data_IF_885608442601
#
_entry.id   IF_885608442601
#
_cell.length_a   1.000
_cell.length_b   1.000
_cell.length_c   1.000
_cell.angle_alpha   90.00
_cell.angle_beta   90.00
_cell.angle_gamma   90.00
#
_symmetry.space_group_name_H-M   'P 1'
#
loop_
_entity.id
_entity.type
_entity.pdbx_description
1 polymer ?
#
# COMPACT_ATOMS: atom_id res chain seq x y z
N UNK A 1 49.70 -0.11 4.40
CA UNK A 1 49.06 -0.37 5.80
C UNK A 1 47.73 0.94 5.65
N UNK A 2 46.62 0.74 5.32
CA UNK A 2 45.28 1.62 5.26
C UNK A 2 44.64 1.71 6.73
N UNK A 3 45.11 3.15 6.29
CA UNK A 3 44.73 4.37 7.59
C UNK A 3 43.24 3.94 7.61
N UNK A 4 42.60 3.57 9.02
CA UNK A 4 41.38 3.27 8.80
C UNK A 4 40.44 4.85 9.01
N UNK A 5 39.53 5.20 8.58
CA UNK A 5 38.80 6.23 8.35
C UNK A 5 38.39 6.39 10.15
N UNK A 6 38.91 7.50 10.42
CA UNK A 6 37.99 7.69 12.25
C UNK A 6 36.45 8.24 12.36
N UNK A 7 36.05 7.82 13.19
CA UNK A 7 34.42 8.16 13.51
C UNK A 7 34.11 9.39 12.99
N UNK A 8 34.86 10.50 13.13
CA UNK A 8 34.26 11.92 12.57
C UNK A 8 34.85 12.45 11.51
N UNK A 9 35.15 11.77 10.52
CA UNK A 9 35.73 12.29 9.38
C UNK A 9 34.62 12.95 8.45
N UNK A 10 34.48 13.98 8.57
CA UNK A 10 33.33 14.72 7.44
C UNK A 10 33.33 13.92 5.75
N UNK A 11 32.07 12.89 6.06
CA UNK A 11 31.96 12.36 5.01
C UNK A 11 31.43 12.97 3.61
N UNK A 12 32.81 13.53 3.23
CA UNK A 12 32.63 14.40 1.68
C UNK A 12 32.18 12.97 1.05
N UNK A 13 31.26 12.45 0.73
CA UNK A 13 30.90 11.65 -0.48
C UNK A 13 30.30 12.55 -1.21
N UNK A 14 30.55 12.31 -2.12
CA UNK A 14 29.99 12.64 -3.51
C UNK A 14 28.77 11.48 -3.92
N UNK A 15 27.73 11.83 -3.28
CA UNK A 15 26.86 11.48 -2.88
C UNK A 15 26.25 11.09 -4.06
N UNK A 16 26.73 9.37 -5.04
CA UNK A 16 26.23 8.80 -5.80
C UNK A 16 24.63 8.38 -5.85
N UNK A 17 24.27 7.51 -6.51
CA UNK A 17 23.07 6.45 -6.55
C UNK A 17 22.59 5.90 -5.63
N UNK A 18 23.67 5.05 -5.75
CA UNK A 18 24.07 3.89 -4.41
C UNK A 18 23.91 4.22 -3.09
N UNK A 19 24.79 5.25 -2.96
CA UNK A 19 24.99 6.32 -1.31
C UNK A 19 23.52 6.12 -0.76
N UNK A 20 22.57 6.96 -1.70
CA UNK A 20 21.65 7.33 -1.64
C UNK A 20 20.48 6.22 -1.37
N UNK A 21 20.34 5.18 -2.18
CA UNK A 21 19.89 4.18 -1.89
C UNK A 21 19.46 3.72 -0.73
N UNK A 22 21.35 2.97 -0.44
CA UNK A 22 21.55 3.00 0.95
C UNK A 22 21.45 3.77 2.22
N UNK A 23 20.90 4.94 2.04
CA UNK A 23 20.31 5.86 3.47
C UNK A 23 19.35 5.56 3.03
N UNK A 24 18.22 5.62 2.11
CA UNK A 24 16.50 5.10 2.39
C UNK A 24 16.47 3.67 2.92
N UNK A 25 17.88 2.87 2.63
CA UNK A 25 17.23 1.81 3.29
C UNK A 25 17.96 1.73 4.60
N UNK A 26 19.33 2.10 5.14
CA UNK A 26 19.50 2.42 6.53
C UNK A 26 18.60 3.02 7.15
N UNK A 27 17.89 4.04 6.90
CA UNK A 27 17.05 4.98 7.67
C UNK A 27 16.00 5.21 7.28
N UNK A 28 15.38 4.25 6.18
CA UNK A 28 13.44 4.56 5.79
C UNK A 28 12.83 3.44 6.59
N UNK A 29 11.86 4.09 7.05
CA UNK A 29 10.36 3.62 7.71
C UNK A 29 9.46 2.38 6.54
N UNK A 30 9.32 1.09 6.90
CA UNK A 30 8.15 0.42 6.07
C UNK A 30 6.81 1.33 6.15
N UNK A 31 6.53 1.79 4.97
CA UNK A 31 5.72 2.36 4.41
C UNK A 31 4.79 1.86 3.73
N UNK A 32 3.02 1.74 3.73
CA UNK A 32 2.19 1.24 2.70
C UNK A 32 2.03 2.29 2.04
N UNK A 33 1.66 1.96 0.43
CA UNK A 33 1.97 2.81 -0.62
C UNK A 33 0.81 2.76 -1.31
N UNK A 34 -0.25 3.56 -1.52
CA UNK A 34 -2.04 3.52 -2.26
C UNK A 34 -2.15 4.55 -2.84
N UNK A 35 -2.37 4.15 -4.54
CA UNK A 35 -2.41 5.19 -5.18
C UNK A 35 -3.86 5.53 -5.52
N UNK A 36 -3.56 7.19 -5.78
CA UNK A 36 -5.00 7.51 -5.98
C UNK A 36 -5.51 7.49 -7.20
N UNK A 37 -7.23 7.00 -7.62
CA UNK A 37 -7.85 6.60 -8.62
C UNK A 37 -8.97 7.30 -8.21
N UNK A 38 -9.25 7.86 -9.55
CA UNK A 38 -10.40 8.90 -9.81
C UNK A 38 -11.87 8.11 -9.68
N UNK A 39 -12.24 8.56 -8.57
CA UNK A 39 -13.74 7.77 -8.03
C UNK A 39 -14.68 8.26 -9.32
N UNK A 40 -15.51 6.98 -9.39
CA UNK A 40 -16.44 6.66 -10.58
C UNK A 40 -17.61 7.90 -10.31
N UNK A 41 -17.80 8.53 -8.88
CA UNK A 41 -18.57 9.70 -8.92
C UNK A 41 -18.64 11.39 -9.57
N UNK A 42 -17.06 11.06 -10.05
CA UNK A 42 -17.01 12.45 -10.90
C UNK A 42 -16.97 12.63 -11.97
N UNK A 43 -17.94 12.91 -12.43
CA UNK A 43 -18.12 13.55 -13.94
C UNK A 43 -17.53 14.37 -14.52
N UNK A 44 -17.52 13.20 -15.84
CA UNK A 44 -16.30 13.39 -16.74
C UNK A 44 -16.16 15.35 -17.41
N UNK A 45 -17.66 15.55 -16.84
CA UNK A 45 -16.97 17.00 -17.56
C UNK A 45 -16.74 18.29 -16.76
N UNK A 46 -17.75 17.79 -15.36
CA UNK A 46 -17.15 19.02 -14.05
C UNK A 46 -16.08 18.70 -13.38
N UNK A 47 -15.57 17.64 -13.10
CA UNK A 47 -14.52 16.94 -12.44
C UNK A 47 -15.11 17.10 -10.97
N UNK A 48 -16.15 17.81 -10.84
CA UNK A 48 -16.50 17.59 -9.09
C UNK A 48 -16.93 16.57 -8.45
N UNK A 49 -16.56 16.27 -7.34
CA UNK A 49 -16.85 14.82 -7.02
C UNK A 49 -18.53 15.08 -6.63
N UNK A 50 -19.24 14.41 -6.47
CA UNK A 50 -20.72 14.09 -5.74
C UNK A 50 -19.94 14.05 -4.09
N UNK A 51 -20.36 15.09 -3.36
CA UNK A 51 -20.18 14.97 -1.58
C UNK A 51 -20.75 14.40 -0.88
N UNK A 52 -21.59 13.81 -1.38
CA UNK A 52 -22.47 12.12 -0.35
C UNK A 52 -22.02 11.04 -1.12
N UNK A 53 -21.03 11.16 -2.14
CA UNK A 53 -20.12 9.86 -2.31
C UNK A 53 -19.70 9.02 -1.26
N UNK A 54 -20.41 7.30 -1.18
CA UNK A 54 -20.32 6.74 -0.03
C UNK A 54 -18.79 6.29 -0.43
N UNK A 55 -18.37 6.02 -1.15
CA UNK A 55 -16.43 5.61 -1.82
C UNK A 55 -15.58 6.62 -1.85
N UNK A 56 -15.83 7.65 -1.64
CA UNK A 56 -14.80 8.83 -1.76
C UNK A 56 -14.66 9.85 -0.66
N UNK A 57 -16.14 9.91 -0.04
CA UNK A 57 -16.55 10.44 1.07
C UNK A 57 -16.77 12.15 0.18
N UNK A 58 -16.94 12.36 -1.32
CA UNK A 58 -17.21 13.75 -1.90
C UNK A 58 -15.00 14.28 -2.28
N UNK A 59 -14.07 13.67 -1.94
CA UNK A 59 -12.94 13.80 -2.33
C UNK A 59 -12.41 13.83 -3.87
N UNK A 60 -13.47 12.75 -4.57
CA UNK A 60 -13.20 12.32 -5.73
C UNK A 60 -11.81 11.63 -6.04
N UNK A 61 -11.48 10.83 -5.37
CA UNK A 61 -10.71 9.45 -5.39
C UNK A 61 -10.78 8.26 -4.51
N UNK A 62 -10.05 7.35 -5.00
CA UNK A 62 -10.39 6.15 -4.17
C UNK A 62 -9.44 5.88 -4.37
N UNK A 63 -8.42 4.75 -2.99
CA UNK A 63 -6.87 4.35 -3.01
C UNK A 63 -6.85 2.53 -3.46
N UNK A 64 -5.93 2.32 -4.28
CA UNK A 64 -5.82 0.65 -4.60
C UNK A 64 -4.48 0.98 -4.76
N UNK A 65 -4.18 -0.59 -4.42
CA UNK A 65 -2.79 -1.04 -4.82
C UNK A 65 -2.23 -1.29 -5.99
N UNK A 66 -0.65 -0.34 -5.88
CA UNK A 66 0.31 -0.57 -7.38
C UNK A 66 0.49 -1.71 -7.06
N UNK A 67 0.30 -2.62 -8.34
CA UNK A 67 0.40 -3.47 -8.64
C UNK A 67 1.85 -4.13 -9.89
N UNK A 68 1.82 -2.77 -10.34
CA UNK A 68 3.12 -2.65 -11.61
C UNK A 68 3.81 -1.30 -11.45
N UNK A 69 5.15 -1.36 -11.47
CA UNK A 69 6.43 -0.06 -11.23
C UNK A 69 6.69 -0.24 -12.63
N UNK A 70 7.15 1.34 -12.88
CA UNK A 70 7.77 0.77 -13.86
C UNK A 70 9.49 1.90 -13.66
N UNK A 71 10.25 0.87 -13.85
CA UNK A 71 11.86 1.27 -13.77
C UNK A 71 12.37 1.10 -14.91
N UNK A 72 13.31 1.84 -15.12
CA UNK A 72 14.45 2.57 -16.22
C UNK A 72 15.58 1.61 -15.72
N UNK A 73 16.04 1.18 -16.70
CA UNK A 73 17.83 0.91 -16.53
C UNK A 73 18.66 1.30 -17.99
N UNK A 74 19.95 1.32 -17.03
CA UNK A 74 20.85 1.92 -18.58
C UNK A 74 21.72 0.51 -18.66
N UNK A 75 21.69 0.17 -19.56
CA UNK A 75 22.00 -1.47 -20.06
C UNK A 75 23.21 -1.12 -21.43
N UNK A 76 24.13 -1.36 -21.42
CA UNK A 76 25.31 -1.51 -22.33
C UNK A 76 25.09 -2.80 -23.24
N UNK A 77 25.35 -2.11 -24.62
CA UNK A 77 25.58 -2.99 -25.47
C UNK A 77 26.97 -4.00 -25.64
N UNK A 78 26.56 -4.97 -25.15
CA UNK A 78 28.07 -6.35 -24.79
C UNK A 78 28.95 -6.69 -25.74
N UNK A 79 28.10 -7.17 -27.00
CA UNK A 79 28.67 -7.43 -28.48
C UNK A 79 28.11 -6.74 -29.72
N UNK A 80 29.02 -7.15 -30.64
CA UNK A 80 28.27 -6.59 -31.81
C UNK A 80 27.43 -7.33 -32.58
N UNK A 81 26.08 -7.83 -31.77
CA UNK A 81 25.22 -8.47 -32.50
C UNK A 81 23.77 -8.27 -31.98
N UNK A 82 23.70 -6.58 -30.71
CA UNK A 82 22.68 -6.49 -30.24
C UNK A 82 22.16 -6.76 -29.44
N UNK A 83 23.17 -7.70 -28.11
CA UNK A 83 23.07 -8.26 -27.25
C UNK A 83 23.20 -7.24 -25.60
N UNK A 84 22.50 -6.55 -25.44
CA UNK A 84 22.04 -5.80 -24.13
C UNK A 84 21.98 -6.65 -22.73
N UNK A 85 22.95 -7.24 -21.54
CA UNK A 85 22.76 -7.10 -20.57
C UNK A 85 21.71 -6.47 -19.55
N UNK A 86 21.09 -7.63 -19.14
CA UNK A 86 20.02 -6.78 -17.80
C UNK A 86 20.50 -7.55 -16.73
N UNK A 87 20.46 -6.34 -15.61
CA UNK A 87 20.29 -6.59 -13.67
C UNK A 87 19.78 -8.00 -13.91
N UNK A 88 19.65 -8.74 -12.93
CA UNK A 88 18.68 -10.25 -12.78
C UNK A 88 17.61 -9.73 -11.82
N UNK A 89 17.71 -8.22 -10.87
CA UNK A 89 16.29 -7.54 -10.62
C UNK A 89 15.30 -7.76 -11.58
N UNK A 90 15.54 -7.43 -12.76
CA UNK A 90 14.72 -6.85 -13.56
C UNK A 90 14.27 -8.69 -14.68
N UNK A 91 14.68 -9.55 -14.14
CA UNK A 91 14.48 -10.57 -15.05
C UNK A 91 12.78 -11.04 -15.13
N UNK A 92 12.05 -10.35 -14.61
CA UNK A 92 10.75 -10.95 -14.46
C UNK A 92 10.10 -10.05 -15.27
N UNK A 93 10.48 -8.39 -15.30
CA UNK A 93 10.21 -6.96 -15.94
C UNK A 93 9.73 -7.28 -17.71
N UNK A 94 8.76 -6.70 -17.88
CA UNK A 94 8.39 -6.60 -19.17
C UNK A 94 8.96 -5.59 -19.44
N UNK A 95 9.77 -5.74 -20.84
CA UNK A 95 10.26 -4.48 -21.74
C UNK A 95 9.17 -3.62 -22.24
N UNK A 96 8.88 -2.52 -22.23
CA UNK A 96 8.27 -1.45 -22.58
C UNK A 96 8.62 -0.80 -23.69
N UNK A 97 9.40 0.06 -23.67
CA UNK A 97 10.45 0.69 -24.62
C UNK A 97 12.15 0.66 -24.62
N UNK A 98 12.59 0.82 -25.50
CA UNK A 98 14.44 1.13 -25.43
C UNK A 98 14.87 1.96 -26.04
N UNK A 99 15.53 3.10 -25.56
CA UNK A 99 15.89 4.04 -26.61
C UNK A 99 17.87 4.27 -26.34
N UNK A 100 18.27 4.70 -27.56
CA UNK A 100 19.80 4.88 -27.51
C UNK A 100 19.69 6.53 -26.79
N UNK A 101 20.96 6.87 -26.29
CA UNK A 101 21.26 8.47 -26.05
C UNK A 101 20.95 9.23 -27.00
N UNK A 102 20.62 8.93 -28.13
CA UNK A 102 20.31 10.02 -28.99
C UNK A 102 18.22 10.07 -29.12
N UNK A 103 18.04 9.45 -28.46
CA UNK A 103 16.66 9.56 -28.07
C UNK A 103 15.41 8.47 -29.22
N UNK A 104 16.75 7.63 -29.82
CA UNK A 104 16.09 7.29 -31.18
C UNK A 104 15.57 5.42 -30.38
N UNK A 105 14.05 5.36 -31.16
CA UNK A 105 13.39 4.32 -30.32
C UNK A 105 13.79 2.84 -31.17
N UNK A 106 13.87 1.91 -30.26
CA UNK A 106 14.23 0.28 -31.31
C UNK A 106 12.86 -0.66 -30.83
N UNK A 107 12.04 0.03 -31.55
CA UNK A 107 10.80 -0.82 -31.45
C UNK A 107 10.93 -2.71 -32.02
N UNK A 108 11.71 -3.19 -32.65
CA UNK A 108 12.59 -4.63 -32.76
C UNK A 108 12.69 -5.41 -31.43
N UNK A 109 12.69 -4.16 -30.31
CA UNK A 109 13.90 -4.76 -29.38
C UNK A 109 12.88 -5.79 -28.49
N UNK A 110 13.28 -7.39 -28.14
CA UNK A 110 12.68 -8.00 -27.40
C UNK A 110 13.43 -8.74 -26.28
N UNK A 111 12.84 -8.66 -25.07
CA UNK A 111 13.55 -9.62 -23.83
C UNK A 111 13.48 -10.50 -23.80
N UNK A 112 14.65 -11.35 -23.70
CA UNK A 112 14.37 -12.70 -23.71
C UNK A 112 15.31 -13.02 -22.32
N UNK A 113 14.90 -13.58 -21.21
CA UNK A 113 15.16 -13.32 -19.56
C UNK A 113 15.89 -12.34 -19.28
N UNK A 114 17.31 -12.12 -18.86
CA UNK A 114 18.30 -11.72 -18.81
C UNK A 114 18.43 -10.38 -19.62
N UNK A 115 18.40 -10.52 -21.10
CA UNK A 115 18.99 -9.73 -22.07
C UNK A 115 18.20 -9.15 -23.05
N UNK A 116 17.86 -7.77 -23.48
CA UNK A 116 17.31 -7.34 -24.26
C UNK A 116 18.31 -7.64 -25.99
N UNK A 117 17.58 -7.94 -26.72
CA UNK A 117 18.00 -8.50 -28.33
C UNK A 117 17.21 -7.16 -29.04
N UNK A 118 18.20 -6.67 -30.05
CA UNK A 118 18.03 -5.35 -30.37
C UNK A 118 17.32 -6.00 -32.29
N UNK A 119 17.07 -7.35 -32.83
CA UNK A 119 16.70 -7.75 -33.65
C UNK A 119 17.46 -7.71 -34.67
N UNK A 120 17.13 -8.54 -35.82
CA UNK A 120 18.12 -8.96 -36.80
C UNK A 120 18.64 -7.96 -38.04
N UNK A 121 17.07 -7.02 -37.83
CA UNK A 121 17.63 -5.88 -38.86
C UNK A 121 18.03 -4.62 -38.76
N UNK A 122 18.08 -4.79 -37.34
CA UNK A 122 18.33 -3.82 -36.57
C UNK A 122 19.77 -2.76 -37.36
N UNK A 123 20.76 -2.12 -37.62
CA UNK A 123 21.74 -1.70 -37.69
C UNK A 123 22.29 -0.99 -36.56
N UNK A 124 23.24 -2.24 -35.83
CA UNK A 124 23.72 -2.19 -34.39
C UNK A 124 24.49 -0.90 -33.97
N UNK A 125 24.50 0.02 -33.13
CA UNK A 125 25.17 0.77 -32.57
C UNK A 125 26.68 0.05 -32.22
N UNK A 126 28.01 0.91 -32.29
CA UNK A 126 28.76 0.52 -31.94
C UNK A 126 29.18 -0.40 -30.34
N UNK A 127 30.12 -1.40 -30.28
CA UNK A 127 30.25 -1.90 -28.63
C UNK A 127 30.40 -0.73 -27.82
N UNK A 128 29.51 -0.64 -26.51
CA UNK A 128 29.81 0.38 -25.26
C UNK A 128 28.88 1.02 -25.85
N UNK A 129 28.00 0.86 -26.81
CA UNK A 129 27.32 1.83 -26.70
C UNK A 129 25.56 2.00 -25.38
N UNK A 130 25.32 2.89 -24.82
CA UNK A 130 24.22 2.76 -23.76
C UNK A 130 23.20 3.15 -24.02
N UNK A 131 21.90 2.49 -23.93
CA UNK A 131 20.90 2.48 -23.76
C UNK A 131 19.77 2.50 -22.66
N UNK A 132 18.65 3.27 -22.83
CA UNK A 132 17.65 3.71 -21.60
C UNK A 132 16.96 2.29 -22.04
N UNK A 133 16.82 1.12 -21.04
CA UNK A 133 15.53 0.41 -21.28
C UNK A 133 14.28 0.93 -20.24
N UNK A 134 13.15 0.88 -20.61
CA UNK A 134 12.11 1.12 -20.16
C UNK A 134 11.44 0.02 -19.39
N UNK A 135 10.70 -0.37 -18.52
CA UNK A 135 10.88 -1.95 -18.34
C UNK A 135 9.36 -1.60 -17.15
N UNK A 136 8.07 -2.43 -16.83
CA UNK A 136 7.06 -2.57 -15.87
C UNK A 136 7.78 -4.19 -15.56
N UNK A 137 7.75 -3.74 -13.92
CA UNK A 137 8.28 -4.74 -12.76
C UNK A 137 6.59 -4.79 -12.11
N UNK A 138 6.42 -6.07 -12.16
CA UNK A 138 5.17 -6.74 -11.61
C UNK A 138 5.82 -6.41 -9.99
N UNK A 139 4.99 -6.29 -9.41
CA UNK A 139 5.74 -6.03 -7.73
C UNK A 139 5.06 -6.79 -6.81
N UNK A 140 3.88 -7.65 -7.10
CA UNK A 140 2.59 -8.29 -6.85
C UNK A 140 3.64 -9.92 -6.50
N UNK A 141 3.82 -10.12 -5.23
CA UNK A 141 4.69 -11.58 -4.83
C UNK A 141 3.25 -12.72 -4.57
N UNK A 142 3.87 -13.72 -4.54
CA UNK A 142 3.10 -14.87 -4.51
C UNK A 142 3.49 -16.42 -3.49
N UNK A 143 2.46 -16.48 -2.84
CA UNK A 143 2.74 -17.14 -1.89
C UNK A 143 2.11 -18.67 -2.28
N UNK A 144 2.70 -19.56 -2.18
CA UNK A 144 1.89 -20.94 -2.77
C UNK A 144 1.22 -21.50 -2.13
N UNK A 145 1.81 -21.83 -0.55
CA UNK A 145 0.91 -22.46 0.05
C UNK A 145 1.02 -21.62 1.75
N UNK A 146 0.13 -21.57 2.74
CA UNK A 146 0.05 -21.44 4.27
C UNK A 146 -1.24 -21.98 5.09
N UNK A 147 -0.65 -22.17 6.21
CA UNK A 147 -1.98 -22.19 7.22
C UNK A 147 -1.84 -21.13 7.60
N UNK A 148 -3.07 -20.84 7.57
CA UNK A 148 -3.74 -19.23 8.46
C UNK A 148 -3.80 -19.54 9.79
N UNK A 149 -3.68 -18.37 11.03
CA UNK A 149 -3.90 -19.03 12.45
C UNK A 149 -5.29 -17.53 12.52
N UNK A 150 -6.24 -18.84 12.85
CA UNK A 150 -7.69 -17.78 13.44
C UNK A 150 -6.64 -16.52 14.64
N UNK A 151 -7.19 -15.32 14.23
CA UNK A 151 -7.41 -14.30 15.19
C UNK A 151 -8.61 -14.43 16.19
N UNK A 152 -8.46 -14.00 17.21
CA UNK A 152 -9.73 -13.44 18.11
C UNK A 152 -10.52 -12.37 17.57
N UNK A 153 -9.92 -11.84 16.55
CA UNK A 153 -10.74 -10.73 15.86
C UNK A 153 -11.42 -11.44 14.74
N UNK A 154 -11.89 -12.08 14.97
CA UNK A 154 -12.44 -13.37 13.52
C UNK A 154 -11.67 -12.97 11.85
N UNK A 155 -10.52 -12.77 12.31
CA UNK A 155 -9.94 -12.52 11.21
C UNK A 155 -8.87 -13.77 11.07
N UNK A 156 -8.16 -14.17 9.55
CA UNK A 156 -7.20 -15.62 9.83
C UNK A 156 -5.93 -14.46 9.19
N UNK A 157 -4.78 -14.85 10.03
CA UNK A 157 -3.50 -14.09 9.28
C UNK A 157 -2.77 -15.38 8.11
N UNK A 158 -1.91 -14.67 7.46
CA UNK A 158 -1.42 -15.52 6.57
C UNK A 158 -0.34 -15.20 7.01
N UNK A 159 1.13 -16.69 8.07
CA UNK A 159 2.28 -16.09 7.75
C UNK A 159 3.55 -16.34 7.11
N UNK A 160 4.16 -15.45 7.16
CA UNK A 160 5.08 -15.69 6.13
C UNK A 160 5.14 -14.38 5.22
N UNK A 161 4.31 -13.59 6.01
CA UNK A 161 4.10 -12.27 5.12
C UNK A 161 4.24 -11.17 5.95
N UNK A 162 5.58 -11.50 6.67
CA UNK A 162 5.75 -10.28 7.59
C UNK A 162 7.34 -9.79 7.35
N UNK A 163 7.41 -8.81 6.74
CA UNK A 163 8.83 -8.23 6.28
C UNK A 163 9.79 -7.77 7.83
N UNK A 164 10.77 -8.40 7.96
CA UNK A 164 11.71 -7.93 8.68
C UNK A 164 12.75 -7.12 8.44
N UNK A 165 13.12 -5.95 9.64
CA UNK A 165 14.42 -5.59 8.98
C UNK A 165 15.32 -5.02 10.45
N UNK A 166 16.48 -5.03 10.32
CA UNK A 166 17.32 -4.76 11.29
C UNK A 166 17.88 -3.64 10.72
N UNK A 167 17.19 -2.41 11.46
CA UNK A 167 18.28 -0.75 11.53
C UNK A 167 19.62 -1.10 12.41
N UNK A 168 20.40 -0.13 12.19
CA UNK A 168 22.15 -0.05 12.54
C UNK A 168 21.89 -0.49 14.24
N UNK A 169 20.80 0.19 14.67
CA UNK A 169 20.36 0.73 16.43
C UNK A 169 20.08 -1.18 16.44
N UNK A 170 19.98 -2.28 15.51
CA UNK A 170 19.51 -3.57 16.48
C UNK A 170 17.87 -3.32 16.62
N UNK A 171 16.94 -2.23 16.20
CA UNK A 171 15.69 -2.42 16.45
C UNK A 171 15.37 -3.17 15.03
N UNK A 172 14.50 -3.90 15.86
CA UNK A 172 13.66 -4.96 14.97
C UNK A 172 12.35 -4.55 14.26
N UNK A 173 11.99 -3.81 13.50
CA UNK A 173 11.04 -3.68 12.59
C UNK A 173 10.20 -4.71 11.73
N UNK A 174 9.10 -5.10 12.34
CA UNK A 174 8.57 -6.21 11.05
C UNK A 174 7.33 -5.20 10.32
N UNK A 175 7.16 -5.25 9.56
CA UNK A 175 6.32 -4.96 8.65
C UNK A 175 5.13 -6.11 7.70
N UNK A 176 3.84 -6.02 8.14
CA UNK A 176 2.76 -7.05 7.28
C UNK A 176 2.76 -6.58 5.81
N UNK A 177 3.10 -6.97 4.70
CA UNK A 177 2.57 -7.11 3.42
C UNK A 177 1.08 -6.97 3.41
N UNK A 178 1.01 -6.19 2.40
CA UNK A 178 -0.81 -6.52 1.88
C UNK A 178 -1.22 -7.70 1.06
N UNK A 179 -2.03 -8.46 1.69
CA UNK A 179 -3.16 -9.20 0.94
C UNK A 179 -3.94 -8.63 -0.43
N UNK A 180 -3.87 -8.85 -1.64
CA UNK A 180 -4.55 -7.87 -2.59
C UNK A 180 -5.80 -9.20 -2.96
N UNK A 181 -5.23 -10.37 -3.07
CA UNK A 181 -6.17 -11.86 -3.25
C UNK A 181 -5.44 -13.17 -2.64
N UNK A 182 -6.38 -14.09 -2.48
CA UNK A 182 -6.42 -15.23 -2.23
C UNK A 182 -6.97 -16.41 -3.26
N UNK A 183 -6.17 -17.40 -3.74
CA UNK A 183 -6.72 -17.99 -4.77
C UNK A 183 -7.66 -19.70 -4.24
N UNK A 184 -7.23 -19.97 -3.31
CA UNK A 184 -7.74 -21.00 -2.58
C UNK A 184 -8.20 -21.07 -1.21
N UNK A 185 -9.23 -20.96 -0.37
CA UNK A 185 -9.24 -21.26 1.07
C UNK A 185 -9.97 -22.35 1.13
N UNK A 186 -9.34 -23.29 2.17
CA UNK A 186 -9.90 -24.57 2.20
C UNK A 186 -9.82 -24.78 3.76
N UNK A 187 -10.64 -25.71 4.70
CA UNK A 187 -10.48 -25.78 6.35
C UNK A 187 -10.25 -27.63 6.27
N UNK A 188 -10.11 -28.19 7.37
CA UNK A 188 -9.58 -29.36 7.55
C UNK A 188 -10.47 -30.43 6.94
N UNK A 189 -12.08 -30.26 6.95
CA UNK A 189 -12.64 -31.10 6.22
C UNK A 189 -13.19 -30.77 4.65
N UNK A 190 -11.91 -30.37 4.26
CA UNK A 190 -11.92 -29.77 2.78
C UNK A 190 -13.15 -28.80 2.30
N UNK A 191 -14.02 -27.91 2.58
CA UNK A 191 -14.63 -27.65 2.38
C UNK A 191 -13.79 -25.98 1.77
N UNK A 192 -14.18 -25.65 0.62
CA UNK A 192 -13.88 -24.52 0.28
C UNK A 192 -14.35 -23.12 0.47
N UNK A 193 -13.83 -21.86 0.89
CA UNK A 193 -14.15 -20.88 1.22
C UNK A 193 -13.78 -19.43 0.63
N UNK A 194 -14.53 -18.32 0.75
CA UNK A 194 -14.21 -17.49 -0.15
C UNK A 194 -13.73 -16.27 0.92
N UNK A 195 -12.88 -15.64 0.75
CA UNK A 195 -12.72 -14.00 1.54
C UNK A 195 -13.11 -13.24 1.03
N UNK A 196 -13.90 -12.62 1.98
CA UNK A 196 -14.95 -11.35 2.18
C UNK A 196 -14.08 -10.50 2.54
N UNK A 197 -12.85 -10.21 3.05
CA UNK A 197 -12.67 -8.40 3.47
C UNK A 197 -10.86 -9.37 3.73
N UNK A 198 -9.73 -8.51 3.04
CA UNK A 198 -8.10 -7.73 3.41
C UNK A 198 -8.10 -6.85 4.34
N UNK A 199 -7.46 -7.30 5.55
CA UNK A 199 -6.72 -6.31 5.56
C UNK A 199 -5.09 -6.65 6.10
N UNK A 200 -3.77 -6.08 5.78
CA UNK A 200 -2.54 -6.42 5.97
C UNK A 200 -2.55 -7.73 5.26
N UNK A 201 -1.49 -8.61 6.16
CA UNK A 201 -1.74 -9.63 6.00
C UNK A 201 -2.73 -10.83 6.80
N UNK A 202 -4.01 -10.54 6.68
CA UNK A 202 -5.45 -11.11 7.14
C UNK A 202 -6.07 -10.77 6.55
N UNK A 203 -7.16 -11.75 6.53
CA UNK A 203 -8.24 -11.89 5.74
C UNK A 203 -9.00 -12.51 6.38
N UNK A 204 -10.66 -12.16 6.00
CA UNK A 204 -11.56 -12.85 6.63
C UNK A 204 -12.62 -14.01 6.04
N UNK A 205 -13.28 -14.96 6.36
CA UNK A 205 -13.65 -16.01 6.05
C UNK A 205 -15.36 -15.75 5.50
N UNK A 206 -16.00 -16.05 4.26
CA UNK A 206 -17.36 -15.98 4.45
C UNK A 206 -18.22 -17.00 5.00
N UNK A 207 -18.91 -16.83 6.40
CA UNK A 207 -19.72 -17.22 6.84
C UNK A 207 -20.52 -18.41 5.41
N UNK A 208 -20.35 -19.72 5.64
CA UNK A 208 -21.09 -20.76 5.06
C UNK A 208 -22.24 -21.02 5.22
N UNK A 209 -23.30 -21.17 4.70
CA UNK A 209 -25.25 -21.30 5.04
C UNK A 209 -25.35 -22.74 4.30
N UNK A 210 -25.42 -23.55 5.51
CA UNK A 210 -26.06 -25.16 5.31
C UNK A 210 -27.25 -25.08 4.50
N UNK A 211 -27.73 -25.45 3.59
CA UNK A 211 -29.03 -25.18 2.23
C UNK A 211 -29.91 -25.44 2.71
N UNK A 212 -29.47 -26.66 3.32
CA UNK A 212 -30.93 -27.50 4.37
C UNK A 212 -31.31 -27.28 5.59
N UNK A 213 -30.37 -26.87 6.40
CA UNK A 213 -30.62 -26.38 7.72
C UNK A 213 -30.53 -25.01 7.82
N UNK A 214 -29.88 -23.88 7.09
CA UNK A 214 -30.04 -22.66 7.36
C UNK A 214 -29.46 -22.08 8.08
N UNK A 215 -28.40 -23.25 8.21
CA UNK A 215 -26.90 -22.76 9.82
C UNK A 215 -26.21 -22.54 8.87
N UNK A 216 -25.22 -21.76 10.06
CA UNK A 216 -23.62 -21.69 9.82
C UNK A 216 -22.74 -22.61 9.79
N UNK A 217 -21.83 -23.02 8.83
CA UNK A 217 -21.33 -24.50 8.66
C UNK A 217 -19.98 -23.99 9.78
N UNK A 218 -19.46 -24.91 10.63
CA UNK A 218 -18.30 -24.45 11.95
C UNK A 218 -17.19 -24.69 10.68
N UNK A 219 -15.90 -23.55 10.93
CA UNK A 219 -14.99 -23.98 10.26
C UNK A 219 -14.18 -24.93 10.77
N UNK A 220 -13.32 -26.11 10.46
CA UNK A 220 -12.89 -27.27 10.87
C UNK A 220 -11.27 -26.34 10.75
N UNK A 221 -11.11 -26.28 11.69
CA UNK A 221 -9.19 -25.79 11.86
C UNK A 221 -8.49 -27.47 11.57
N UNK A 222 -7.16 -26.93 10.77
CA UNK A 222 -6.77 -25.76 10.46
C UNK A 222 -7.38 -24.90 8.69
N UNK A 223 -7.31 -24.15 8.86
CA UNK A 223 -7.35 -22.96 7.38
C UNK A 223 -6.36 -23.03 6.93
N UNK A 224 -6.04 -24.12 5.37
CA UNK A 224 -5.05 -23.48 4.60
C UNK A 224 -5.33 -22.76 3.56
N UNK A 225 -4.66 -21.79 3.19
CA UNK A 225 -4.49 -21.02 2.10
C UNK A 225 -3.33 -21.29 0.72
N UNK A 226 -4.37 -21.14 -0.13
CA UNK A 226 -3.24 -21.23 -1.45
C UNK A 226 -3.12 -19.69 -2.61
N UNK A 227 -1.84 -19.42 -3.60
CA UNK A 227 -1.95 -18.75 -4.00
C UNK A 227 -2.17 -17.41 -3.72
N UNK A 228 -1.71 -17.15 -2.60
CA UNK A 228 -2.26 -15.58 -1.95
C UNK A 228 -1.40 -14.57 -2.49
N UNK A 229 -1.61 -13.95 -3.47
CA UNK A 229 -0.85 -12.70 -3.76
C UNK A 229 -0.66 -11.87 -2.62
N UNK A 230 -0.24 -10.74 -2.69
CA UNK A 230 0.66 -10.08 -2.05
C UNK A 230 1.66 -9.37 -2.00
N UNK A 231 1.78 -7.34 -1.68
CA UNK A 231 2.27 -6.36 -2.09
C UNK A 231 3.25 -6.31 -0.67
N UNK A 232 4.46 -6.47 -0.69
CA UNK A 232 5.24 -5.94 0.50
C UNK A 232 5.17 -4.15 0.71
N UNK A 233 5.44 -3.80 1.87
CA UNK A 233 5.56 -2.55 2.31
C UNK A 233 6.69 -2.32 1.53
N UNK A 234 6.59 -1.09 0.95
CA UNK A 234 7.86 -0.12 0.76
C UNK A 234 8.93 0.53 1.96
N UNK A 235 10.15 1.06 1.32
CA UNK A 235 11.18 1.70 2.33
C UNK A 235 10.94 3.34 1.87
N UNK A 236 10.80 4.17 2.34
CA UNK A 236 10.60 5.76 1.90
C UNK A 236 11.27 6.26 3.74
N UNK A 237 11.83 7.53 3.26
CA UNK A 237 12.29 8.19 4.63
C UNK A 237 11.68 9.65 4.58
N UNK A 238 10.43 9.20 5.66
CA UNK A 238 9.84 10.80 6.13
C UNK A 238 10.70 11.66 6.77
N UNK A 239 10.74 12.75 6.64
CA UNK A 239 11.61 13.65 7.52
C UNK A 239 10.09 14.86 7.88
N UNK A 240 10.14 15.14 9.14
CA UNK A 240 9.73 16.59 9.19
C UNK A 240 10.27 17.51 10.41
N UNK A 241 11.75 17.50 9.98
CA UNK A 241 12.36 18.03 10.91
C UNK A 241 13.85 17.88 10.14
N UNK A 242 14.69 19.58 10.69
CA UNK A 242 15.98 19.23 9.84
C UNK A 242 15.79 19.31 8.70
N UNK A 243 14.99 19.95 8.19
CA UNK A 243 14.62 19.61 6.72
C UNK A 243 15.63 21.03 5.69
N UNK A 244 16.25 20.85 4.83
CA UNK A 244 16.85 22.30 4.47
C UNK A 244 16.46 22.72 4.00
N UNK A 245 16.99 23.91 3.73
CA UNK A 245 16.17 25.42 3.29
C UNK A 245 15.18 25.25 2.05
N UNK A 246 15.38 24.33 1.34
CA UNK A 246 14.85 23.83 -0.43
C UNK A 246 13.55 23.32 0.74
N UNK A 247 14.14 22.21 0.49
CA UNK A 247 12.66 21.42 1.36
C UNK A 247 11.58 21.76 2.33
N UNK A 248 11.90 22.98 3.28
CA UNK A 248 11.28 23.18 4.17
C UNK A 248 10.43 24.57 3.42
N UNK A 249 11.04 25.30 2.66
CA UNK A 249 10.57 26.08 2.28
C UNK A 249 9.29 25.47 0.66
N UNK A 250 9.37 24.06 0.29
CA UNK A 250 8.07 23.80 -0.63
C UNK A 250 7.71 22.94 0.48
N UNK A 251 7.39 22.44 1.68
CA UNK A 251 6.80 22.16 2.61
C UNK A 251 5.84 23.27 2.93
N UNK A 252 6.40 24.36 3.20
CA UNK A 252 5.41 25.99 3.41
C UNK A 252 4.66 26.23 2.83
N UNK A 253 5.33 26.43 1.42
CA UNK A 253 4.42 26.62 -0.16
C UNK A 253 3.28 26.01 -0.47
N UNK A 254 3.34 24.69 0.31
CA UNK A 254 1.92 23.51 -0.05
C UNK A 254 1.22 23.22 1.07
N UNK A 255 1.68 24.05 1.96
CA UNK A 255 0.46 23.79 3.07
C UNK A 255 1.05 22.35 4.14
N UNK A 256 2.38 21.76 3.41
CA UNK A 256 2.43 20.34 4.27
C UNK A 256 2.98 20.06 5.10
N UNK A 257 2.97 18.64 5.61
CA UNK A 257 3.94 18.67 7.43
C UNK A 257 5.24 17.74 7.42
N UNK A 258 5.28 17.43 6.14
CA UNK A 258 6.55 16.39 6.16
C UNK A 258 7.15 16.49 4.64
N UNK A 259 8.16 16.24 4.56
CA UNK A 259 8.96 15.49 3.23
C UNK A 259 9.21 14.16 2.43
N UNK A 260 8.65 13.33 1.90
CA UNK A 260 8.69 12.35 2.20
C UNK A 260 10.09 11.83 0.78
N UNK A 261 11.36 10.94 1.08
CA UNK A 261 12.14 10.56 -0.12
C UNK A 261 12.01 9.29 -0.24
N UNK A 262 12.01 8.69 -1.72
CA UNK A 262 11.88 7.47 -1.92
C UNK A 262 12.94 6.73 -3.26
N UNK A 263 13.05 5.64 -3.31
CA UNK A 263 13.95 5.11 -4.40
C UNK A 263 13.25 5.69 -5.57
N UNK A 264 14.33 5.82 -6.71
CA UNK A 264 14.53 6.90 -8.32
C UNK A 264 12.96 5.76 -8.86
N UNK A 265 13.04 4.43 -8.63
CA UNK A 265 12.20 3.84 -9.80
C UNK A 265 10.82 3.83 -8.49
N UNK A 266 10.37 4.29 -8.00
CA UNK A 266 9.17 4.42 -7.03
C UNK A 266 8.47 5.72 -7.95
N UNK A 267 7.53 5.95 -7.98
CA UNK A 267 6.71 7.17 -8.92
C UNK A 267 5.46 7.69 -7.98
N UNK A 268 5.85 7.88 -6.76
CA UNK A 268 4.88 8.66 -5.75
C UNK A 268 4.24 9.93 -6.32
N UNK A 269 3.20 9.82 -6.87
CA UNK A 269 2.02 11.40 -7.23
C UNK A 269 1.57 11.92 -6.13
N UNK A 270 1.00 13.18 -6.61
CA UNK A 270 0.30 13.84 -6.27
C UNK A 270 -1.42 13.04 -5.71
N UNK A 271 -1.89 12.90 -4.23
CA UNK A 271 -3.37 12.76 -3.97
C UNK A 271 -2.62 11.49 -3.43
N UNK A 272 -1.44 10.32 -4.05
CA UNK A 272 -1.13 9.28 -3.12
C UNK A 272 -1.18 9.21 -1.46
N UNK A 273 -1.84 7.92 -1.22
CA UNK A 273 -1.80 7.48 0.15
C UNK A 273 -0.40 6.95 0.81
N UNK A 274 0.37 7.07 1.74
CA UNK A 274 1.54 7.41 2.34
C UNK A 274 1.08 6.57 3.59
N UNK A 275 1.15 5.46 4.36
CA UNK A 275 0.72 5.15 5.95
C UNK A 275 2.60 4.34 6.45
N UNK A 276 2.75 4.98 7.57
CA UNK A 276 3.78 4.78 8.32
C UNK A 276 3.41 3.69 9.38
N UNK A 277 4.06 1.87 8.38
CA UNK A 277 3.86 1.08 9.04
C UNK A 277 5.04 0.57 10.63
N UNK A 278 5.76 1.49 10.83
CA UNK A 278 7.01 1.39 11.81
C UNK A 278 6.14 2.68 12.66
N UNK A 279 5.21 1.56 13.57
CA UNK A 279 4.90 3.18 14.88
C UNK A 279 3.21 3.60 14.83
N UNK A 280 2.22 3.64 15.99
CA UNK A 280 1.36 3.68 16.20
C UNK A 280 1.69 4.98 16.89
N UNK A 281 0.04 5.63 17.49
CA UNK A 281 -0.06 6.54 18.15
C UNK A 281 -1.15 6.12 19.12
N UNK A 282 -1.86 6.42 20.03
CA UNK A 282 -3.45 6.17 20.24
C UNK A 282 -4.03 7.38 20.06
N UNK A 283 -5.14 7.44 19.70
CA UNK A 283 -6.63 8.17 20.01
C UNK A 283 -7.29 7.84 20.47
N UNK A 284 -8.64 8.93 21.00
CA UNK A 284 -9.83 8.60 21.87
C UNK A 284 -10.76 9.06 20.64
N UNK A 285 -11.87 8.52 20.37
CA UNK A 285 -12.80 9.79 19.72
C UNK A 285 -14.28 8.78 20.49
N UNK A 286 -14.98 10.11 20.23
CA UNK A 286 -16.74 9.17 20.43
C UNK A 286 -17.97 9.86 19.33
N UNK A 287 -18.23 8.39 19.08
CA UNK A 287 -18.86 8.45 17.32
C UNK A 287 -20.28 8.05 18.12
N UNK A 288 -20.98 7.95 17.30
CA UNK A 288 -22.60 7.70 17.27
C UNK A 288 -23.20 6.66 16.11
N UNK A 289 -23.59 5.41 17.02
CA UNK A 289 -24.08 4.22 16.07
C UNK A 289 -25.41 4.76 14.97
N UNK A 290 -24.56 4.48 13.74
CA UNK A 290 -25.51 4.92 12.38
C UNK A 290 -26.66 3.87 12.30
N UNK A 291 -27.16 3.94 11.43
CA UNK A 291 -28.38 3.37 10.45
C UNK A 291 -28.05 2.30 9.93
N UNK A 292 -26.49 2.40 9.20
CA UNK A 292 -25.90 1.87 8.28
C UNK A 292 -25.31 0.42 9.10
N UNK A 293 -24.62 -0.68 8.52
CA UNK A 293 -24.30 -1.54 8.49
C UNK A 293 -22.80 -1.60 9.32
N UNK A 294 -21.77 -0.51 9.06
CA UNK A 294 -21.23 0.20 9.87
C UNK A 294 -20.49 1.65 10.23
N UNK A 295 -19.97 1.88 11.48
CA UNK A 295 -19.68 3.27 11.43
C UNK A 295 -18.42 3.20 11.20
N UNK A 296 -18.39 4.66 11.06
CA UNK A 296 -16.84 4.89 10.62
C UNK A 296 -15.73 5.99 11.22
N UNK A 297 -14.97 5.37 11.86
CA UNK A 297 -13.99 5.95 12.37
C UNK A 297 -13.16 7.21 12.02
N UNK A 298 -13.09 8.26 12.20
CA UNK A 298 -12.52 9.59 11.95
C UNK A 298 -10.76 9.56 11.25
N UNK A 299 -10.28 8.79 11.77
CA UNK A 299 -8.54 8.14 11.29
C UNK A 299 -8.60 7.12 10.33
N UNK A 300 -8.42 7.34 9.20
CA UNK A 300 -7.96 6.98 7.76
C UNK A 300 -7.81 5.30 8.15
N UNK A 301 -6.64 5.02 8.83
CA UNK A 301 -5.62 3.67 9.09
C UNK A 301 -5.88 3.37 10.74
N UNK A 302 -6.96 2.71 11.02
CA UNK A 302 -6.99 1.95 12.74
C UNK A 302 -6.15 1.19 12.59
N UNK A 303 -4.92 1.08 12.92
CA UNK A 303 -4.37 -0.13 13.31
C UNK A 303 -5.07 -1.34 14.32
N UNK A 304 -4.90 -1.34 15.41
CA UNK A 304 -5.80 -2.40 16.36
C UNK A 304 -7.36 -0.92 17.33
N UNK A 305 -8.41 -1.71 17.90
CA UNK A 305 -9.16 -1.17 18.75
C UNK A 305 -8.26 -1.76 20.18
N UNK A 306 -8.64 -0.92 21.03
CA UNK A 306 -8.05 -0.67 22.30
C UNK A 306 -9.29 -1.34 23.39
N UNK A 307 -10.25 -0.82 22.89
CA UNK A 307 -11.24 -0.49 24.09
C UNK A 307 -12.55 0.40 23.10
N UNK A 308 -13.98 -0.13 23.54
CA UNK A 308 -15.16 0.78 22.86
C UNK A 308 -16.26 0.44 24.15
N UNK A 309 -16.02 1.34 24.62
CA UNK A 309 -17.66 1.93 25.81
C UNK A 309 -18.62 2.58 25.58
N UNK A 310 -19.89 2.26 25.86
CA UNK A 310 -21.25 2.75 25.79
C UNK A 310 -21.72 3.15 27.61
N UNK A 311 -22.91 3.04 27.34
CA UNK A 311 -23.91 3.95 28.48
C UNK A 311 -25.46 3.34 27.81
N UNK A 312 -25.35 2.13 28.95
CA UNK A 312 -26.89 1.36 28.54
C UNK A 312 -27.57 1.54 30.11
N UNK A 313 -28.79 2.16 30.22
CA UNK A 313 -29.63 2.34 30.94
C UNK A 313 -28.92 3.00 32.28
N UNK A 314 -28.32 3.66 32.36
CA UNK A 314 -27.24 5.03 33.06
C UNK A 314 -25.99 3.85 33.50
N UNK A 315 -25.50 2.49 32.69
CA UNK A 315 -24.33 2.18 33.41
C UNK A 315 -23.22 2.15 32.49
N UNK A 316 -22.11 2.24 32.69
CA UNK A 316 -20.96 1.82 31.75
C UNK A 316 -20.89 0.76 31.67
N UNK A 317 -21.05 0.69 30.21
CA UNK A 317 -20.76 -0.64 28.93
C UNK A 317 -19.62 -0.87 28.58
N UNK A 318 -18.58 -1.65 28.51
CA UNK A 318 -17.33 -2.02 27.82
C UNK A 318 -17.28 -3.20 26.97
N UNK A 319 -17.69 -2.87 25.58
CA UNK A 319 -17.89 -3.61 24.51
C UNK A 319 -17.28 -4.45 24.03
N UNK A 320 -16.84 -5.62 23.65
CA UNK A 320 -16.27 -6.86 23.46
C UNK A 320 -15.72 -7.12 21.50
N UNK A 321 -14.50 -6.86 21.66
CA UNK A 321 -13.86 -7.14 19.85
C UNK A 321 -14.02 -8.44 19.45
N UNK A 322 -14.57 -8.38 18.23
CA UNK A 322 -15.05 -10.36 18.17
C UNK A 322 -16.00 -10.84 18.82
N UNK A 323 -16.68 -10.35 19.67
CA UNK A 323 -18.19 -10.94 20.15
C UNK A 323 -18.91 -9.56 19.85
N UNK A 324 -19.00 -8.56 20.22
CA UNK A 324 -20.12 -7.52 20.35
C UNK A 324 -19.39 -6.56 19.03
N UNK A 325 -18.54 -6.46 18.49
CA UNK A 325 -18.10 -5.47 17.48
C UNK A 325 -16.61 -6.22 16.63
N UNK A 326 -16.97 -6.25 15.29
CA UNK A 326 -15.34 -6.44 14.42
C UNK A 326 -15.10 -4.59 13.86
N UNK A 327 -13.80 -5.11 14.07
CA UNK A 327 -13.13 -3.45 13.43
C UNK A 327 -13.09 -3.82 11.49
N UNK A 328 -13.66 -3.13 10.62
CA UNK A 328 -13.51 -4.21 9.39
C UNK A 328 -12.55 -2.91 8.21
N UNK A 329 -12.02 -3.37 7.39
CA UNK A 329 -12.10 -2.81 6.78
C UNK A 329 -10.56 -1.67 7.35
N UNK A 330 -10.24 -0.40 6.80
CA UNK A 330 -9.22 0.05 7.45
C UNK A 330 -9.62 1.50 8.40
N UNK A 331 -11.07 1.33 9.04
CA UNK A 331 -11.26 2.58 9.68
C UNK A 331 -13.09 2.31 9.80
N UNK A 332 -13.87 0.93 10.25
CA UNK A 332 -14.96 0.77 10.15
C UNK A 332 -15.24 0.27 11.18
N UNK A 333 -16.25 0.17 12.06
CA UNK A 333 -17.02 -0.37 13.03
C UNK A 333 -18.00 -1.13 12.70
N UNK A 334 -18.02 -2.53 12.43
CA UNK A 334 -19.05 -3.42 12.32
C UNK A 334 -19.36 -3.52 13.77
N UNK A 335 -20.82 -3.55 14.21
CA UNK A 335 -21.32 -4.29 15.22
C UNK A 335 -21.97 -5.28 14.83
N UNK A 336 -21.91 -6.79 15.39
CA UNK A 336 -21.89 -7.97 15.12
C UNK A 336 -23.86 -8.11 15.40
N UNK A 337 -24.54 -8.92 14.61
CA UNK A 337 -25.78 -9.30 14.66
C UNK A 337 -26.41 -10.24 15.65
N UNK A 338 -25.73 -10.88 16.33
CA UNK A 338 -25.80 -11.48 17.30
C UNK A 338 -24.85 -11.01 18.36
N UNK A 339 -24.53 -9.75 18.66
CA UNK A 339 -24.47 -9.16 19.51
C UNK A 339 -24.78 -9.14 20.97
N UNK A 340 -24.88 -9.36 22.20
CA UNK A 340 -26.07 -9.91 23.34
C UNK A 340 -26.07 -8.14 23.62
N UNK A 341 -24.85 -7.44 23.20
CA UNK A 341 -25.06 -5.74 23.83
C UNK A 341 -24.11 -5.00 22.68
N UNK A 342 -25.45 -4.07 22.59
CA UNK A 342 -24.78 -2.80 21.72
C UNK A 342 -25.44 -1.81 21.30
N UNK A 343 -25.03 -0.43 21.54
CA UNK A 343 -24.92 0.73 21.72
C UNK A 343 -26.69 1.35 20.77
N UNK A 344 -27.50 1.38 21.23
CA UNK A 344 -28.79 1.95 19.68
C UNK A 344 -28.13 2.98 18.94
N UNK A 345 -29.47 3.16 17.87
CA UNK A 345 -29.03 3.87 16.96
C UNK A 345 -29.47 5.08 17.28
N UNK A 346 -28.28 6.10 17.06
CA UNK A 346 -27.65 7.18 16.86
C UNK A 346 -26.94 7.23 18.96
N UNK A 347 -27.27 6.27 19.66
CA UNK A 347 -26.28 6.59 21.21
C UNK A 347 -24.99 6.77 20.48
N UNK A 348 -24.36 7.38 21.37
CA UNK A 348 -23.07 8.10 21.59
C UNK A 348 -21.89 6.67 22.05
N UNK A 349 -21.06 6.40 21.76
CA UNK A 349 -19.91 5.70 22.24
C UNK A 349 -18.74 5.99 22.24
N UNK A 350 -17.33 5.79 22.91
CA UNK A 350 -16.23 6.06 23.35
C UNK A 350 -15.35 4.76 22.52
N UNK A 351 -14.51 5.67 21.92
CA UNK A 351 -13.66 4.27 21.43
C UNK A 351 -11.94 5.01 21.54
N UNK A 352 -11.01 3.76 21.91
CA UNK A 352 -9.77 4.09 21.87
C UNK A 352 -9.16 3.15 21.04
N UNK A 353 -8.19 3.59 20.63
CA UNK A 353 -7.50 2.75 19.08
C UNK A 353 -6.29 3.33 18.78
N UNK A 354 -5.34 2.37 18.77
CA UNK A 354 -3.92 2.97 17.66
C UNK A 354 -4.11 3.45 16.35
N UNK A 355 -3.35 4.50 15.80
CA UNK A 355 -3.49 4.84 14.69
C UNK A 355 -2.32 4.74 14.02
N UNK A 356 -2.22 4.37 12.15
CA UNK A 356 -0.68 4.72 11.95
C UNK A 356 -0.80 5.74 11.72
N UNK A 357 0.13 6.50 11.42
CA UNK A 357 0.17 7.91 10.93
C UNK A 357 -0.11 7.55 9.09
N UNK A 358 -1.02 8.41 8.60
CA UNK A 358 -1.37 7.98 7.05
C UNK A 358 -1.22 9.88 6.91
N UNK A 359 -0.36 9.72 5.17
CA UNK A 359 -0.25 11.13 5.03
C UNK A 359 -0.69 10.93 3.72
N UNK A 360 -1.12 12.67 2.78
CA UNK A 360 -1.72 12.38 1.64
C UNK A 360 -0.65 13.33 0.65
N UNK A 361 -0.08 12.55 -0.53
CA UNK A 361 1.22 13.42 -1.08
C UNK A 361 0.40 14.78 -1.55
N UNK A 362 1.02 15.81 -1.52
CA UNK A 362 0.41 17.48 -1.76
C UNK A 362 0.76 17.59 -3.24
N UNK A 363 2.74 17.61 -3.19
CA UNK A 363 3.50 18.09 -4.24
C UNK A 363 4.75 17.15 -4.49
N UNK A 364 4.87 16.95 -5.90
CA UNK A 364 6.02 16.40 -5.94
C UNK A 364 7.02 17.42 -6.23
N UNK A 365 8.81 17.48 -5.42
CA UNK A 365 9.69 18.58 -5.62
C UNK A 365 10.57 18.09 -7.03
N UNK A 366 10.21 19.11 -8.17
CA UNK A 366 10.89 18.61 -8.79
C UNK A 366 12.34 18.65 -8.96
N UNK A 367 12.91 17.66 -8.76
CA UNK A 367 14.58 17.40 -9.09
C UNK A 367 14.95 17.93 -10.19
N UNK A 368 16.36 18.37 -10.37
CA UNK A 368 17.03 18.77 -11.27
C UNK A 368 18.07 17.24 -11.23
N UNK A 369 18.45 17.05 -12.69
CA UNK A 369 19.50 15.90 -13.20
C UNK A 369 20.69 16.48 -12.50
N UNK A 370 21.59 15.81 -11.75
CA UNK A 370 23.11 16.41 -12.29
C UNK A 370 23.92 16.45 -12.88
N UNK A 371 24.47 17.23 -13.54
CA UNK A 371 25.78 17.15 -14.79
C UNK A 371 26.16 15.70 -15.08
N UNK A 372 26.07 14.65 -14.45
CA UNK A 372 26.34 13.47 -14.50
C UNK A 372 25.61 12.32 -14.84
N UNK A 373 24.31 12.94 -15.47
CA UNK A 373 23.11 12.30 -15.50
C UNK A 373 22.58 11.12 -14.14
N UNK A 374 23.02 11.71 -12.95
CA UNK A 374 22.97 10.62 -12.01
C UNK A 374 21.72 10.61 -11.37
N UNK A 375 20.82 9.66 -11.49
CA UNK A 375 19.29 9.58 -10.74
C UNK A 375 19.57 9.73 -9.17
N UNK A 376 18.82 11.12 -8.70
CA UNK A 376 18.80 10.94 -7.43
C UNK A 376 17.60 10.63 -7.14
N UNK A 377 17.17 10.16 -5.42
CA UNK A 377 16.17 9.63 -4.87
C UNK A 377 14.91 11.24 -5.09
N UNK A 378 13.66 10.54 -5.70
CA UNK A 378 12.84 11.55 -5.93
C UNK A 378 12.33 11.54 -4.54
N UNK A 379 11.70 13.32 -4.22
CA UNK A 379 11.02 13.74 -2.99
C UNK A 379 9.50 14.29 -3.16
N UNK A 380 8.66 14.13 -2.47
CA UNK A 380 7.36 14.64 -2.23
C UNK A 380 7.10 15.70 -0.95
N UNK A 381 6.57 16.67 -1.04
CA UNK A 381 6.12 16.97 0.27
C UNK A 381 4.58 16.07 -0.15
N UNK A 382 4.58 15.78 1.78
CA UNK A 382 3.20 15.35 2.28
C UNK A 382 2.68 15.87 3.58
N UNK A 383 1.12 15.65 3.82
CA UNK A 383 0.56 16.39 4.85
C UNK A 383 -0.33 15.28 5.44
N UNK A 384 -0.20 15.27 6.74
CA UNK A 384 -0.95 14.28 8.13
C UNK A 384 -2.55 14.52 7.30
N UNK A 385 -3.23 12.92 6.69
CA UNK A 385 -4.45 12.85 6.35
C UNK A 385 -5.31 13.11 7.06
N UNK A 386 -4.91 12.93 8.64
CA UNK A 386 -5.79 12.82 9.65
C UNK A 386 -6.16 14.22 10.08
N UNK A 387 -6.07 14.97 9.47
CA UNK A 387 -5.96 16.42 9.59
C UNK A 387 -6.92 17.04 8.43
N UNK A 388 -7.20 16.45 7.97
CA UNK A 388 -8.53 16.55 6.62
C UNK A 388 -9.77 16.24 7.00
N UNK A 389 -10.03 15.35 7.71
CA UNK A 389 -11.35 14.78 8.48
C UNK A 389 -12.13 16.00 9.14
N UNK A 390 -12.31 17.10 8.16
CA UNK A 390 -13.56 17.43 8.44
C UNK A 390 -14.89 16.75 7.94
N UNK A 391 -15.37 16.29 9.32
CA UNK A 391 -16.80 15.72 9.51
C UNK A 391 -17.36 14.81 8.73
N UNK A 392 -17.00 14.42 7.80
CA UNK A 392 -17.45 14.12 6.38
C UNK A 392 -17.74 12.49 6.37
N UNK A 393 -17.73 11.61 7.21
CA UNK A 393 -17.27 10.40 7.01
C UNK A 393 -16.66 9.56 5.82
N UNK A 394 -17.10 8.09 5.86
CA UNK A 394 -16.35 7.49 4.81
C UNK A 394 -14.68 6.96 4.87
N UNK A 395 -14.47 5.67 4.01
CA UNK A 395 -13.73 5.05 3.56
C UNK A 395 -14.52 3.41 2.81
N UNK A 396 -14.53 3.49 1.60
CA UNK A 396 -15.42 1.81 1.35
C UNK A 396 -14.04 1.12 0.21
N UNK A 397 -13.23 0.40 1.15
CA UNK A 397 -12.46 -0.31 -0.12
C UNK A 397 -13.72 -1.58 -0.95
N UNK A 398 -12.55 -1.38 -2.17
CA UNK A 398 -13.85 -2.66 -3.39
C UNK A 398 -12.78 -3.93 -2.66
N UNK A 399 -13.91 -4.71 -2.51
CA UNK A 399 -13.27 -6.16 -3.39
C UNK A 399 -13.38 -6.13 -4.52
N UNK A 400 -12.74 -6.85 -5.27
CA UNK A 400 -13.33 -7.30 -6.53
C UNK A 400 -14.59 -8.33 -7.14
N UNK A 401 -15.73 -7.87 -7.13
CA UNK A 401 -16.42 -9.05 -7.78
C UNK A 401 -17.03 -8.65 -8.79
N UNK A 402 -16.50 -9.40 -10.33
CA UNK A 402 -17.25 -9.67 -11.58
C UNK A 402 -17.77 -10.51 -11.20
N UNK A 403 -19.56 -10.05 -10.92
CA UNK A 403 -20.95 -11.23 -11.60
C UNK A 403 -21.78 -10.24 -12.02
N UNK A 404 -22.03 -10.38 -13.07
CA UNK A 404 -23.04 -10.17 -13.88
C UNK A 404 -24.41 -10.31 -13.53
N UNK A 405 -25.55 -9.55 -13.56
CA UNK A 405 -26.73 -9.51 -13.73
C UNK A 405 -27.56 -8.50 -13.00
N UNK A 406 -28.12 -8.07 -14.24
CA UNK A 406 -29.37 -7.58 -15.04
C UNK A 406 -30.72 -7.15 -14.17
N UNK A 407 -31.54 -6.06 -14.01
CA UNK A 407 -32.36 -5.83 -14.05
C UNK A 407 -32.72 -4.85 -15.46
N UNK A 408 -33.72 -5.48 -15.95
CA UNK A 408 -34.96 -5.26 -16.76
C UNK A 408 -35.51 -3.79 -16.61
N UNK A 409 -35.55 -2.39 -17.42
CA UNK A 409 -36.21 -1.47 -16.90
C UNK A 409 -37.55 -1.97 -17.90
N UNK A 410 -38.60 -2.28 -17.40
CA UNK A 410 -40.18 -2.15 -17.68
C UNK A 410 -41.02 -2.45 -16.61
N UNK A 411 -41.51 -0.95 -16.93
CA UNK A 411 -42.74 -0.29 -15.54
C UNK A 411 -42.10 0.87 -14.91
#
# INVERSE_FOLDING_TARGET
>A
MGQGLGRNSPVVLSLGKDNYEALIERHGQWMRWRIAEKCSCVKGITMQPDIHCPFCAGRGFTYTHLKNMITYSVVMLYDGKGILNLDESLKSAELLELYDMQGNRYENAKKLCNYIYLGEDTKYPTKGTYFTAVMRKNIVQRLESAVAEKNNMGYYTVPGLLNKRNNIEGIYYEAPSDIISIGKITDAAGIEYKATEFRLNQFRIEPTIDPETEEEIPITEPVTVENVENIPPFIFVLLSQNLNKGDAKAVEESNGDAVCSFPYECDVSNDDILTVLAGSYTQKDVICRSQLVTDTIGADFVYDIVSVKGIIDGEEVEYKQGTDYILVGTNKIKWLENAEISPDIGEAYSITYHIMPTYRVVKQIPQIRTSENQRLPKKVVVKLFSAYAEKAGVNVQKNNEITKKGINSSY
#
